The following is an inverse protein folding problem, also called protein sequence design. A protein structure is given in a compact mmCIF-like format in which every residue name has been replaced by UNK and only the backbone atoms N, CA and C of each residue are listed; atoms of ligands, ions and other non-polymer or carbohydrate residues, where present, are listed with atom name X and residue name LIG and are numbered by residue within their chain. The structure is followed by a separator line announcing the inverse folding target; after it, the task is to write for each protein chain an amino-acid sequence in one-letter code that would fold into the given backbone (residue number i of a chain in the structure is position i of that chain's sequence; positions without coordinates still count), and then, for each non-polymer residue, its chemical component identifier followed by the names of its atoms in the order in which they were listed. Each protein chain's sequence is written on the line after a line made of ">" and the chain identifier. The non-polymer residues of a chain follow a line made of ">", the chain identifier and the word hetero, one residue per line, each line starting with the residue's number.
data_IF_908523819288
#
_entry.id   IF_908523819288
#
_cell.length_a   1.000
_cell.length_b   1.000
_cell.length_c   1.000
_cell.angle_alpha   90.00
_cell.angle_beta   90.00
_cell.angle_gamma   90.00
#
_symmetry.space_group_name_H-M   'P 1'
#
loop_
_entity.id
_entity.type
_entity.pdbx_description
1 polymer ?
#
# COMPACT_ATOMS: atom_id res chain seq x y z
N UNK A 1 -36.36 24.25 -18.59
CA UNK A 1 -34.98 23.89 -17.37
C UNK A 1 -33.69 23.50 -18.20
N UNK A 2 -32.50 24.18 -18.38
CA UNK A 2 -31.19 23.83 -19.16
C UNK A 2 -30.85 22.68 -18.14
N UNK A 3 -30.73 21.52 -18.91
CA UNK A 3 -29.72 20.36 -18.53
C UNK A 3 -28.40 20.64 -17.92
N UNK A 4 -28.32 20.63 -16.59
CA UNK A 4 -26.63 20.77 -16.00
C UNK A 4 -25.79 20.23 -16.90
N UNK A 5 -26.01 18.86 -16.96
CA UNK A 5 -24.67 17.92 -17.46
C UNK A 5 -24.51 18.23 -19.37
N UNK A 6 -25.35 19.22 -19.78
CA UNK A 6 -25.19 19.47 -21.51
C UNK A 6 -23.88 19.55 -21.71
N UNK A 7 -22.96 20.34 -21.03
CA UNK A 7 -21.44 20.64 -21.20
C UNK A 7 -20.38 19.43 -21.24
N UNK A 8 -20.94 18.22 -20.69
CA UNK A 8 -19.55 16.72 -20.11
C UNK A 8 -19.45 16.48 -21.60
N UNK A 9 -18.33 16.27 -21.58
CA UNK A 9 -17.45 15.21 -22.49
C UNK A 9 -18.13 13.91 -22.78
N UNK A 10 -18.90 13.36 -23.49
CA UNK A 10 -19.85 12.15 -23.21
C UNK A 10 -19.09 11.02 -24.20
N UNK A 11 -17.53 11.36 -24.53
CA UNK A 11 -16.86 10.45 -25.64
C UNK A 11 -15.67 9.10 -24.62
N UNK A 12 -15.70 8.26 -25.05
CA UNK A 12 -14.48 7.48 -24.31
C UNK A 12 -13.49 7.60 -24.41
N UNK A 13 -13.16 8.14 -22.84
CA UNK A 13 -11.70 8.14 -22.19
C UNK A 13 -10.46 7.55 -23.02
N UNK A 14 -10.10 8.47 -23.91
CA UNK A 14 -8.52 7.77 -24.44
C UNK A 14 -7.30 8.26 -23.55
N UNK A 15 -6.78 7.49 -22.75
CA UNK A 15 -5.39 7.64 -22.10
C UNK A 15 -4.52 7.38 -23.13
N UNK A 16 -3.22 8.16 -22.47
CA UNK A 16 -1.76 8.35 -23.86
C UNK A 16 -1.25 7.00 -23.40
N UNK A 17 -1.89 6.29 -22.84
CA UNK A 17 -0.91 4.75 -23.14
C UNK A 17 -1.95 3.71 -23.97
N UNK A 18 -3.22 3.89 -23.93
CA UNK A 18 -4.17 2.95 -24.61
C UNK A 18 -4.03 3.02 -26.28
N UNK A 19 -2.76 3.00 -26.74
CA UNK A 19 -2.76 2.35 -28.21
C UNK A 19 -3.23 1.00 -28.40
N UNK A 20 -3.86 0.76 -29.70
CA UNK A 20 -5.03 -0.28 -29.93
C UNK A 20 -4.06 -1.37 -29.43
N UNK A 21 -4.05 -2.44 -28.65
CA UNK A 21 -3.60 -3.71 -28.43
C UNK A 21 -4.16 -4.50 -29.82
N UNK A 22 -3.98 -4.84 -31.00
CA UNK A 22 -3.82 -5.75 -31.92
C UNK A 22 -3.38 -7.06 -31.66
N UNK A 23 -4.53 -7.74 -30.85
CA UNK A 23 -4.16 -9.07 -30.54
C UNK A 23 -3.76 -10.22 -31.58
N UNK A 24 -2.40 -10.35 -31.73
CA UNK A 24 -1.87 -11.27 -32.35
C UNK A 24 -1.24 -12.24 -31.50
N UNK A 25 -1.77 -13.67 -31.66
CA UNK A 25 -1.20 -14.53 -30.78
C UNK A 25 0.03 -14.85 -30.77
N UNK A 26 0.86 -14.64 -29.39
CA UNK A 26 2.12 -15.15 -29.12
C UNK A 26 2.11 -15.60 -27.45
N UNK A 27 2.06 -16.37 -27.04
CA UNK A 27 1.28 -16.67 -25.65
C UNK A 27 2.45 -16.76 -25.08
N UNK A 28 3.26 -16.19 -24.56
CA UNK A 28 4.47 -16.34 -23.48
C UNK A 28 5.45 -15.18 -23.26
N UNK A 29 5.86 -14.95 -24.41
CA UNK A 29 6.93 -13.60 -24.24
C UNK A 29 6.44 -12.27 -23.71
N UNK A 30 5.07 -11.89 -23.89
CA UNK A 30 4.28 -11.07 -23.39
C UNK A 30 3.83 -11.23 -22.05
N UNK A 31 3.89 -12.09 -21.45
CA UNK A 31 3.52 -12.08 -19.97
C UNK A 31 4.27 -11.85 -18.87
N UNK A 32 5.69 -12.47 -19.40
CA UNK A 32 6.83 -12.11 -18.28
C UNK A 32 7.01 -10.51 -18.82
N UNK A 33 6.97 -9.80 -19.75
CA UNK A 33 6.88 -8.31 -20.07
C UNK A 33 5.75 -7.56 -19.38
N UNK A 34 4.76 -7.74 -18.95
CA UNK A 34 3.53 -7.13 -18.33
C UNK A 34 3.99 -7.66 -16.88
N UNK A 35 4.05 -8.50 -16.86
CA UNK A 35 4.56 -8.99 -15.04
C UNK A 35 5.91 -8.30 -14.50
N UNK A 36 6.64 -8.04 -15.46
CA UNK A 36 7.61 -6.64 -15.37
C UNK A 36 7.51 -5.60 -15.28
N UNK A 37 6.38 -4.91 -16.40
CA UNK A 37 5.98 -4.16 -16.36
C UNK A 37 5.43 -3.59 -15.07
N UNK A 38 4.45 -4.30 -14.85
CA UNK A 38 3.53 -4.36 -13.11
C UNK A 38 4.36 -4.30 -12.40
N UNK A 39 5.46 -5.03 -11.81
CA UNK A 39 6.65 -4.54 -10.87
C UNK A 39 7.22 -3.30 -10.77
N UNK A 40 7.69 -3.00 -12.22
CA UNK A 40 8.06 -1.54 -12.24
C UNK A 40 7.13 -1.18 -11.80
N UNK A 41 5.92 -0.99 -11.87
CA UNK A 41 5.04 0.42 -11.99
C UNK A 41 4.70 0.30 -10.39
N UNK A 42 4.17 -0.83 -9.80
CA UNK A 42 4.74 -1.09 -8.31
C UNK A 42 5.88 -0.30 -7.70
N UNK A 43 6.88 -0.52 -8.18
CA UNK A 43 7.96 0.06 -7.40
C UNK A 43 7.98 1.20 -7.77
N UNK A 44 7.25 1.40 -8.81
CA UNK A 44 7.52 3.19 -8.74
C UNK A 44 6.14 3.78 -8.59
N UNK A 45 5.23 3.45 -7.59
CA UNK A 45 4.08 3.22 -6.61
C UNK A 45 4.66 3.91 -5.79
N UNK A 46 5.61 2.42 -4.93
CA UNK A 46 5.72 2.76 -3.83
C UNK A 46 6.94 4.11 -3.41
N UNK A 47 7.79 4.14 -4.61
CA UNK A 47 8.74 5.59 -4.48
C UNK A 47 7.79 6.62 -4.42
N UNK A 48 6.83 6.75 -5.29
CA UNK A 48 5.51 7.93 -5.24
C UNK A 48 5.01 8.10 -4.05
N UNK A 49 4.40 6.97 -3.15
CA UNK A 49 3.47 7.42 -1.78
C UNK A 49 4.29 8.11 -1.33
N UNK A 50 3.54 9.40 -1.15
CA UNK A 50 3.91 10.71 -0.28
C UNK A 50 3.91 9.38 1.12
N UNK A 51 5.21 9.65 1.80
CA UNK A 51 5.28 9.28 3.35
C UNK A 51 3.98 10.51 3.88
N UNK A 52 2.63 10.03 3.83
CA UNK A 52 1.36 10.33 4.42
C UNK A 52 2.11 10.74 5.97
N UNK A 53 2.47 11.63 6.29
CA UNK A 53 3.01 12.25 7.86
C UNK A 53 4.69 12.30 7.49
N UNK A 54 5.47 12.78 6.86
CA UNK A 54 6.02 13.87 6.94
C UNK A 54 6.59 14.46 6.17
N UNK A 55 7.11 16.51 5.91
CA UNK A 55 7.59 17.24 5.08
C UNK A 55 6.44 18.20 3.99
N UNK A 56 5.00 18.68 4.76
CA UNK A 56 5.24 20.37 4.29
C UNK A 56 5.83 20.91 4.21
N UNK A 57 7.21 21.12 4.00
CA UNK A 57 8.14 22.28 3.98
C UNK A 57 9.09 21.84 2.67
N UNK A 58 8.71 22.32 1.90
CA UNK A 58 9.39 22.67 0.58
C UNK A 58 8.59 23.53 -0.55
N UNK A 59 8.43 24.40 0.64
CA UNK A 59 8.26 25.98 -0.35
C UNK A 59 9.58 27.15 0.28
N UNK A 60 10.33 27.07 -0.75
CA UNK A 60 10.96 28.01 -1.60
C UNK A 60 11.12 29.15 -0.78
N UNK A 61 12.34 29.59 0.10
CA UNK A 61 12.65 31.04 0.65
C UNK A 61 12.02 30.71 2.59
N UNK A 62 12.30 30.32 2.95
CA UNK A 62 12.31 30.87 4.54
C UNK A 62 13.09 30.18 5.25
N UNK A 63 13.90 30.60 6.21
CA UNK A 63 15.13 30.66 7.30
C UNK A 63 14.99 29.13 7.73
N UNK A 64 16.22 27.90 7.44
CA UNK A 64 16.20 26.73 8.18
C UNK A 64 15.52 26.81 10.00
N UNK A 65 14.88 26.63 9.84
CA UNK A 65 14.14 26.43 11.48
C UNK A 65 14.84 25.39 12.01
N UNK A 66 15.50 25.68 12.80
CA UNK A 66 16.98 24.61 13.76
C UNK A 66 16.05 23.79 14.81
N UNK A 67 16.07 22.60 14.72
CA UNK A 67 15.39 21.81 14.99
C UNK A 67 15.56 22.10 17.10
N UNK A 68 14.56 21.92 17.87
CA UNK A 68 14.41 21.74 19.04
C UNK A 68 14.97 20.63 19.67
N UNK A 69 15.91 20.70 20.81
CA UNK A 69 16.47 19.68 21.74
C UNK A 69 15.96 17.97 21.37
N UNK A 70 13.88 18.53 21.67
CA UNK A 70 13.08 17.58 22.53
C UNK A 70 13.00 16.98 20.58
N UNK A 71 12.77 17.96 19.41
CA UNK A 71 12.67 17.40 17.72
C UNK A 71 13.70 16.26 17.37
N UNK A 72 14.76 17.05 18.33
CA UNK A 72 16.24 15.90 17.88
C UNK A 72 16.46 14.90 18.14
N UNK A 73 15.87 14.61 19.45
CA UNK A 73 15.53 13.25 20.15
C UNK A 73 14.34 12.45 19.68
N UNK A 74 13.34 13.05 19.44
CA UNK A 74 11.87 12.03 18.90
C UNK A 74 12.49 11.70 17.53
N UNK A 75 13.20 12.53 16.70
CA UNK A 75 13.47 11.97 15.51
C UNK A 75 14.84 10.50 15.31
N UNK A 76 15.18 11.01 16.29
CA UNK A 76 16.60 9.56 16.64
C UNK A 76 15.85 8.48 17.08
N UNK A 77 14.62 8.78 18.12
CA UNK A 77 13.95 7.68 18.83
C UNK A 77 13.35 6.49 17.36
N UNK A 78 12.55 7.80 16.61
CA UNK A 78 11.75 7.36 15.38
C UNK A 78 12.48 6.27 14.34
N UNK A 79 13.99 7.23 13.99
CA UNK A 79 14.99 6.38 12.94
C UNK A 79 15.11 5.29 13.65
N UNK A 80 15.63 5.02 14.99
CA UNK A 80 15.67 3.48 15.55
C UNK A 80 14.54 2.63 15.94
N UNK A 81 13.47 3.10 15.76
CA UNK A 81 12.09 2.44 15.62
C UNK A 81 11.77 1.75 14.24
N UNK A 82 12.04 2.46 13.06
CA UNK A 82 11.82 2.76 11.70
C UNK A 82 13.04 1.35 11.16
N UNK A 83 14.37 1.65 11.50
CA UNK A 83 15.88 0.35 11.51
C UNK A 83 15.00 -0.98 11.58
N UNK A 84 14.36 -0.75 13.27
CA UNK A 84 14.03 -2.34 13.47
C UNK A 84 13.04 -2.52 13.10
N UNK A 85 11.58 -1.81 12.34
CA UNK A 85 10.89 -2.35 12.02
C UNK A 85 10.97 -3.02 10.34
N UNK A 86 11.79 -1.99 9.49
CA UNK A 86 12.31 -2.81 8.37
C UNK A 86 12.75 -4.05 8.24
N UNK A 87 14.12 -3.87 9.45
CA UNK A 87 14.74 -5.46 10.27
C UNK A 87 13.21 -6.67 10.15
N UNK A 88 12.52 -6.04 10.86
CA UNK A 88 11.37 -7.44 11.39
C UNK A 88 10.50 -7.26 10.25
N UNK A 89 9.92 -6.70 9.51
CA UNK A 89 9.78 -6.86 7.93
C UNK A 89 10.38 -7.97 7.17
N UNK A 90 11.85 -7.42 6.64
CA UNK A 90 12.15 -8.21 6.07
C UNK A 90 12.91 -9.85 6.94
N UNK A 91 12.83 -9.85 7.97
CA UNK A 91 13.39 -11.25 8.01
C UNK A 91 12.21 -12.34 7.42
N UNK A 92 10.75 -11.86 8.05
CA UNK A 92 9.73 -12.73 7.15
C UNK A 92 9.51 -12.61 6.14
N UNK A 93 9.22 -13.34 5.42
CA UNK A 93 8.60 -13.58 4.14
C UNK A 93 7.17 -13.48 3.82
N UNK A 94 6.38 -12.92 2.73
CA UNK A 94 5.08 -13.03 2.62
C UNK A 94 4.04 -14.29 3.33
N UNK A 95 4.99 -15.63 2.82
CA UNK A 95 4.70 -16.96 2.54
C UNK A 95 4.33 -16.88 3.98
N UNK A 96 6.18 -17.08 4.95
CA UNK A 96 5.72 -16.80 6.44
C UNK A 96 4.79 -16.24 7.11
N UNK A 97 4.74 -15.07 6.69
CA UNK A 97 3.43 -14.21 6.91
C UNK A 97 2.02 -14.66 7.29
N UNK A 98 1.45 -15.39 6.12
CA UNK A 98 0.50 -16.20 5.71
C UNK A 98 0.04 -17.57 6.41
N UNK A 99 1.43 -17.97 6.23
CA UNK A 99 1.42 -19.58 7.56
C UNK A 99 0.69 -18.89 9.22
N UNK A 100 2.08 -18.16 9.57
CA UNK A 100 1.62 -17.39 10.81
C UNK A 100 0.15 -17.26 11.35
N UNK A 101 -0.15 -16.12 9.87
CA UNK A 101 -1.81 -15.86 10.40
C UNK A 101 -2.69 -17.03 10.02
N UNK A 102 -2.67 -18.10 9.44
CA UNK A 102 -3.31 -19.28 9.20
C UNK A 102 -3.33 -19.83 10.51
N UNK A 103 -1.94 -20.47 10.83
CA UNK A 103 -1.48 -20.88 12.46
C UNK A 103 -2.67 -20.27 13.60
N UNK A 104 -2.49 -18.81 13.42
CA UNK A 104 -3.02 -17.89 14.26
C UNK A 104 -4.78 -18.72 14.67
N UNK A 105 -5.14 -18.22 13.34
CA UNK A 105 -6.91 -18.88 13.22
C UNK A 105 -7.17 -20.18 13.03
N UNK A 106 -6.36 -20.90 13.27
CA UNK A 106 -6.27 -21.83 13.82
C UNK A 106 -6.56 -22.66 15.41
N UNK A 107 -5.53 -21.88 15.75
CA UNK A 107 -5.83 -21.47 17.78
C UNK A 107 -6.82 -20.79 17.78
N UNK A 108 -7.34 -20.30 17.25
CA UNK A 108 -8.63 -19.27 17.83
C UNK A 108 -9.71 -19.97 17.91
N UNK A 109 -10.17 -19.41 18.92
CA UNK A 109 -11.54 -20.31 19.35
C UNK A 109 -12.82 -19.53 18.47
N UNK A 110 -13.35 -20.55 17.66
CA UNK A 110 -14.70 -20.50 16.77
C UNK A 110 -16.11 -19.54 17.52
N UNK A 111 -15.39 -19.62 18.87
CA UNK A 111 -16.78 -19.45 19.76
C UNK A 111 -16.00 -18.28 20.70
N UNK A 112 -16.73 -17.33 20.74
CA UNK A 112 -16.23 -16.13 21.82
C UNK A 112 -17.29 -16.03 23.36
N UNK A 113 -18.24 -17.07 23.68
CA UNK A 113 -18.98 -17.13 24.59
C UNK A 113 -18.92 -18.34 24.81
N UNK A 114 -19.71 -18.68 26.17
CA UNK A 114 -19.18 -19.88 27.09
C UNK A 114 -20.21 -20.55 26.95
N UNK A 115 -20.43 -21.86 26.02
CA UNK A 115 -21.66 -22.37 25.84
C UNK A 115 -22.66 -22.93 27.64
N UNK A 116 -23.72 -22.73 27.43
CA UNK A 116 -25.04 -22.29 28.01
C UNK A 116 -25.43 -23.70 28.41
N UNK A 117 -25.04 -23.96 29.87
CA UNK A 117 -25.38 -25.20 31.08
C UNK A 117 -26.71 -25.18 31.09
N UNK A 118 -27.44 -25.67 30.16
CA UNK A 118 -29.48 -25.97 30.81
C UNK A 118 -28.81 -27.39 31.78
N UNK A 119 -29.15 -27.34 32.79
CA UNK A 119 -29.40 -28.47 33.59
C UNK A 119 -30.71 -29.16 33.10
N UNK A 120 -30.42 -30.01 32.25
CA UNK A 120 -31.08 -31.70 31.87
C UNK A 120 -30.77 -32.38 30.70
N UNK A 121 -30.82 -33.86 30.92
CA UNK A 121 -30.37 -34.78 30.62
C UNK A 121 -31.36 -35.39 29.39
#
# INVERSE_FOLDING_TARGET
>A
MSDAYACVAKGKLKLKSDSELKKKKKKHKSKDKEKEALQKSYAEQQLNEPAAGTTTSSTSGSYERKLTKAELASKKQQEKMRNKRIMDKAQTTHKQRVEKFNEHLDTLTEHFDIPKVSWTK
#
